data_IF_704287103783
#
_entry.id   IF_704287103783
#
_cell.length_a   1.000
_cell.length_b   1.000
_cell.length_c   1.000
_cell.angle_alpha   90.00
_cell.angle_beta   90.00
_cell.angle_gamma   90.00
#
_symmetry.space_group_name_H-M   'P 1'
#
loop_
_entity.id
_entity.type
_entity.pdbx_description
1 polymer ?
#
# COMPACT_ATOMS: atom_id res chain seq x y z
N UNK A 1 36.38 -56.45 -9.64
CA UNK A 1 36.64 -55.37 -8.26
C UNK A 1 36.85 -54.51 -8.85
N UNK A 2 36.53 -53.16 -9.69
CA UNK A 2 37.18 -51.88 -9.88
C UNK A 2 35.51 -50.75 -9.75
N UNK A 3 35.31 -50.35 -8.45
CA UNK A 3 34.28 -49.44 -7.91
C UNK A 3 34.47 -48.17 -8.70
N UNK A 4 33.70 -47.44 -9.89
CA UNK A 4 34.31 -46.18 -10.38
C UNK A 4 33.68 -44.96 -9.50
N UNK A 5 34.35 -43.83 -8.70
CA UNK A 5 33.72 -42.95 -8.01
C UNK A 5 33.18 -41.77 -8.63
N UNK A 6 31.97 -41.55 -9.23
CA UNK A 6 31.50 -40.67 -9.77
C UNK A 6 32.20 -39.35 -9.03
N UNK A 7 33.07 -38.59 -9.09
CA UNK A 7 33.13 -36.48 -8.73
C UNK A 7 31.61 -35.75 -8.79
N UNK A 8 30.97 -35.61 -7.66
CA UNK A 8 29.94 -34.84 -7.85
C UNK A 8 30.78 -33.74 -8.56
N UNK A 9 30.59 -32.48 -9.60
CA UNK A 9 31.21 -31.35 -9.66
C UNK A 9 30.32 -30.02 -9.67
N UNK A 10 30.25 -29.65 -8.11
CA UNK A 10 29.48 -28.94 -7.19
C UNK A 10 29.78 -27.40 -8.48
N UNK A 11 28.70 -27.31 -9.54
CA UNK A 11 28.40 -25.72 -10.29
C UNK A 11 28.43 -24.80 -9.14
N UNK A 12 29.20 -24.00 -9.12
CA UNK A 12 29.37 -22.78 -8.16
C UNK A 12 27.74 -21.82 -8.10
N UNK A 13 26.76 -21.71 -7.01
CA UNK A 13 25.75 -20.60 -7.13
C UNK A 13 26.38 -19.27 -7.12
N UNK A 14 25.61 -19.01 -8.77
CA UNK A 14 25.78 -17.57 -8.90
C UNK A 14 25.73 -16.61 -8.34
N UNK A 15 26.44 -15.88 -8.03
CA UNK A 15 26.59 -14.92 -7.13
C UNK A 15 25.03 -13.68 -7.60
N UNK A 16 24.07 -13.33 -6.90
CA UNK A 16 22.58 -12.69 -7.61
C UNK A 16 23.23 -11.24 -7.66
N UNK A 17 22.88 -10.86 -9.06
CA UNK A 17 23.22 -9.27 -9.03
C UNK A 17 21.95 -8.66 -9.01
N UNK A 18 20.72 -9.11 -8.22
CA UNK A 18 19.52 -8.47 -8.07
C UNK A 18 19.57 -6.97 -6.86
N UNK A 19 19.87 -7.56 -6.03
CA UNK A 19 20.05 -6.51 -4.53
C UNK A 19 20.75 -4.99 -4.74
N UNK A 20 21.96 -5.58 -5.37
CA UNK A 20 23.10 -4.66 -5.85
C UNK A 20 22.03 -3.51 -6.88
N UNK A 21 21.57 -4.03 -7.38
CA UNK A 21 21.10 -2.98 -8.43
C UNK A 21 19.62 -2.13 -7.97
N UNK A 22 19.03 -2.59 -7.57
CA UNK A 22 18.13 -1.61 -6.48
C UNK A 22 18.69 -1.17 -5.20
N UNK A 23 19.72 -1.58 -4.62
CA UNK A 23 20.46 -0.34 -3.71
C UNK A 23 21.36 0.27 -4.21
N UNK A 24 21.80 0.44 -5.67
CA UNK A 24 22.18 1.28 -6.56
C UNK A 24 20.81 2.19 -7.26
N UNK A 25 20.18 1.83 -7.63
CA UNK A 25 19.12 2.66 -7.85
C UNK A 25 18.65 3.48 -7.03
N UNK A 26 18.22 3.15 -5.37
CA UNK A 26 18.10 3.85 -4.13
C UNK A 26 19.40 4.88 -3.99
N UNK A 27 20.66 4.31 -4.23
CA UNK A 27 21.33 5.33 -3.81
C UNK A 27 21.85 6.58 -5.09
N UNK A 28 21.20 6.07 -6.39
CA UNK A 28 21.28 7.16 -7.66
C UNK A 28 20.20 7.98 -7.20
N UNK A 29 18.98 7.41 -6.88
CA UNK A 29 17.90 8.43 -6.25
C UNK A 29 18.19 9.73 -4.97
N UNK A 30 18.96 9.37 -4.13
CA UNK A 30 19.98 9.95 -3.06
C UNK A 30 21.23 11.26 -3.88
N UNK A 31 21.02 11.07 -4.87
CA UNK A 31 22.38 11.23 -5.63
C UNK A 31 22.08 12.13 -6.81
N UNK A 32 20.48 11.99 -7.10
CA UNK A 32 19.92 12.80 -8.25
C UNK A 32 18.78 13.98 -7.31
N UNK A 33 18.80 13.76 -6.28
CA UNK A 33 18.24 15.06 -5.30
C UNK A 33 19.21 16.10 -5.16
N UNK A 34 20.30 15.77 -5.87
CA UNK A 34 21.54 16.52 -6.33
C UNK A 34 22.10 16.81 -7.16
N UNK A 35 21.96 15.98 -8.32
CA UNK A 35 22.50 16.13 -9.39
C UNK A 35 21.57 16.88 -10.67
N UNK A 36 20.70 17.87 -9.78
CA UNK A 36 20.27 19.06 -10.64
C UNK A 36 21.56 19.92 -11.51
N UNK A 37 21.95 19.46 -12.32
CA UNK A 37 23.56 20.10 -13.00
C UNK A 37 22.54 21.10 -14.38
N UNK A 38 22.74 22.25 -13.41
CA UNK A 38 22.70 23.51 -14.30
C UNK A 38 21.96 24.20 -15.18
N UNK A 39 20.70 24.67 -14.97
CA UNK A 39 19.92 25.20 -16.03
C UNK A 39 18.73 25.57 -15.49
N UNK A 40 18.57 25.98 -14.25
CA UNK A 40 17.08 26.89 -13.99
C UNK A 40 16.82 28.06 -14.68
N UNK A 41 15.92 28.29 -15.03
CA UNK A 41 14.59 29.09 -15.38
C UNK A 41 13.69 28.96 -13.90
N UNK A 42 13.62 29.61 -12.97
CA UNK A 42 12.64 29.66 -11.86
C UNK A 42 11.53 29.67 -12.20
N UNK A 43 10.83 29.00 -12.18
CA UNK A 43 9.27 29.57 -11.89
C UNK A 43 8.49 28.58 -10.95
N UNK A 44 7.75 29.20 -10.11
CA UNK A 44 6.93 28.65 -9.16
C UNK A 44 6.79 27.62 -8.09
N UNK A 45 6.38 27.76 -6.74
CA UNK A 45 6.08 26.98 -6.07
C UNK A 45 5.10 26.48 -6.33
N UNK A 46 4.88 24.94 -5.97
CA UNK A 46 3.75 24.68 -6.20
C UNK A 46 3.72 23.46 -5.07
N UNK A 47 2.53 22.87 -4.14
CA UNK A 47 3.07 21.74 -3.54
C UNK A 47 2.53 20.61 -4.67
N UNK A 48 3.38 19.11 -4.48
CA UNK A 48 3.58 18.14 -5.30
C UNK A 48 2.04 17.14 -5.12
N UNK A 49 1.44 17.27 -5.99
CA UNK A 49 0.14 16.24 -5.99
C UNK A 49 0.98 14.75 -6.10
N UNK A 50 0.42 14.28 -5.09
CA UNK A 50 0.96 13.02 -5.41
C UNK A 50 0.11 11.77 -6.14
N UNK A 51 0.74 10.92 -6.79
CA UNK A 51 0.02 9.89 -7.45
C UNK A 51 -0.34 8.70 -5.98
N UNK A 52 -1.71 8.21 -6.04
CA UNK A 52 -2.03 7.00 -5.42
C UNK A 52 -2.31 5.84 -6.50
N UNK A 53 -1.80 4.76 -5.95
CA UNK A 53 -2.11 3.39 -6.80
C UNK A 53 -2.91 2.89 -6.66
N UNK A 54 -4.24 2.33 -7.93
CA UNK A 54 -5.04 2.01 -7.79
C UNK A 54 -4.92 0.42 -7.62
N UNK A 55 -5.34 -0.76 -6.95
CA UNK A 55 -5.89 -1.82 -6.89
C UNK A 55 -7.33 -2.20 -7.21
N UNK A 56 -7.49 -3.19 -8.23
CA UNK A 56 -8.51 -3.73 -8.74
C UNK A 56 -8.91 -5.33 -7.91
N UNK A 57 -9.80 -5.49 -7.16
CA UNK A 57 -9.52 -7.23 -7.18
C UNK A 57 -10.56 -7.43 -7.81
N UNK A 58 -11.63 -7.19 -7.81
CA UNK A 58 -12.76 -7.56 -9.13
C UNK A 58 -12.57 -6.74 -10.31
N UNK A 59 -12.26 -7.51 -11.48
CA UNK A 59 -12.20 -6.97 -12.64
C UNK A 59 -13.70 -5.84 -12.90
N UNK A 60 -13.51 -4.48 -12.80
CA UNK A 60 -14.61 -3.50 -13.29
C UNK A 60 -14.82 -2.73 -12.43
N UNK A 61 -13.67 -1.92 -12.40
CA UNK A 61 -13.18 -0.50 -12.44
C UNK A 61 -12.87 -0.10 -13.18
N UNK A 62 -13.35 1.61 -13.31
CA UNK A 62 -12.72 2.21 -14.10
C UNK A 62 -12.19 3.82 -13.23
N UNK A 63 -11.99 4.42 -14.56
CA UNK A 63 -11.11 5.55 -13.49
C UNK A 63 -11.45 6.92 -15.05
N UNK A 64 -11.52 8.27 -14.65
CA UNK A 64 -11.81 8.64 -15.48
C UNK A 64 -10.46 9.89 -14.96
N UNK A 65 -10.28 10.23 -15.46
CA UNK A 65 -8.57 11.22 -15.20
C UNK A 65 -9.16 12.57 -15.54
N UNK A 66 -8.42 13.03 -14.81
CA UNK A 66 -8.24 15.22 -14.89
C UNK A 66 -9.72 15.71 -14.88
N UNK A 67 -11.29 15.65 -14.22
CA UNK A 67 -12.05 15.32 -13.84
C UNK A 67 -13.07 15.59 -15.60
N UNK A 68 -12.37 14.64 -16.67
CA UNK A 68 -13.44 14.05 -17.47
C UNK A 68 -14.19 13.08 -17.03
N UNK A 69 -15.30 13.48 -17.81
CA UNK A 69 -16.56 12.69 -17.33
C UNK A 69 -16.41 11.29 -18.24
N UNK A 70 -15.45 10.84 -18.89
CA UNK A 70 -14.58 9.78 -19.76
C UNK A 70 -14.39 8.77 -18.94
N UNK A 71 -15.07 7.75 -18.82
CA UNK A 71 -14.55 6.35 -17.71
C UNK A 71 -13.95 5.43 -18.67
N UNK A 72 -12.75 5.24 -18.31
CA UNK A 72 -12.09 3.86 -19.15
C UNK A 72 -11.71 2.57 -18.53
N UNK A 73 -11.71 1.19 -18.27
CA UNK A 73 -11.58 0.67 -18.12
C UNK A 73 -9.91 0.61 -17.35
N UNK A 74 -10.01 0.24 -15.76
CA UNK A 74 -8.69 0.33 -14.88
C UNK A 74 -8.68 -0.94 -14.36
N UNK A 75 -6.86 -1.17 -14.07
CA UNK A 75 -6.57 -2.25 -14.10
C UNK A 75 -5.24 -2.12 -12.44
N UNK A 76 -5.33 -2.85 -11.78
CA UNK A 76 -4.34 -2.60 -10.51
C UNK A 76 -2.72 -2.17 -11.54
N UNK A 77 -2.43 -1.34 -10.18
CA UNK A 77 -1.29 -0.95 -10.66
C UNK A 77 -1.75 1.02 -11.77
N UNK A 78 -2.96 1.52 -12.12
CA UNK A 78 -3.33 2.44 -12.60
C UNK A 78 -2.98 3.42 -11.41
N UNK A 79 -2.22 4.24 -12.32
CA UNK A 79 -1.87 5.22 -11.26
C UNK A 79 -3.11 6.30 -11.17
N UNK A 80 -3.36 6.97 -10.22
CA UNK A 80 -4.99 8.10 -9.91
C UNK A 80 -3.44 8.84 -9.17
N UNK A 81 -4.76 10.29 -10.08
CA UNK A 81 -3.94 11.54 -9.62
C UNK A 81 -4.91 12.66 -9.03
N UNK A 82 -4.70 13.57 -7.91
CA UNK A 82 -5.47 14.82 -8.40
C UNK A 82 -6.38 15.27 -9.68
N UNK A 83 -7.72 14.94 -8.83
CA UNK A 83 -8.37 15.21 -10.56
C UNK A 83 -9.67 13.99 -10.94
N UNK A 84 -8.66 12.84 -10.90
CA UNK A 84 -9.19 11.48 -11.01
C UNK A 84 -10.44 10.60 -10.33
N UNK A 85 -11.33 10.35 -10.83
CA UNK A 85 -12.58 9.48 -10.70
C UNK A 85 -12.37 8.28 -10.41
N UNK A 86 -12.92 7.36 -9.76
CA UNK A 86 -12.65 5.99 -9.57
C UNK A 86 -14.69 5.33 -9.70
N UNK A 87 -14.55 4.75 -10.05
CA UNK A 87 -16.30 3.90 -10.04
C UNK A 87 -15.56 2.39 -10.27
N UNK A 88 -16.44 2.12 -9.14
CA UNK A 88 -16.84 0.64 -9.39
C UNK A 88 -18.23 -0.09 -9.59
N UNK A 89 -18.41 -1.19 -10.55
CA UNK A 89 -19.85 -1.03 -10.82
C UNK A 89 -20.73 -2.09 -9.27
N UNK A 90 -21.72 -2.59 -9.93
CA UNK A 90 -22.17 -3.83 -8.80
C UNK A 90 -21.25 -5.06 -8.45
N UNK A 91 -20.28 -5.28 -9.32
CA UNK A 91 -19.44 -6.51 -8.92
C UNK A 91 -18.06 -5.74 -8.85
N UNK A 92 -17.62 -4.46 -8.73
CA UNK A 92 -16.91 -4.00 -9.35
C UNK A 92 -15.88 -3.72 -7.09
N UNK A 93 -14.65 -4.15 -7.10
CA UNK A 93 -14.51 -3.93 -5.92
C UNK A 93 -12.43 -3.07 -6.25
N UNK A 94 -12.25 -2.36 -5.70
CA UNK A 94 -11.22 -1.53 -5.85
C UNK A 94 -10.66 -0.87 -4.72
N UNK A 95 -9.56 -0.39 -4.98
CA UNK A 95 -9.29 0.28 -3.49
C UNK A 95 -7.68 1.55 -3.96
N UNK A 96 -7.91 3.01 -3.69
CA UNK A 96 -6.88 3.65 -3.78
C UNK A 96 -5.66 3.43 -2.05
N UNK A 97 -4.42 3.23 -3.03
CA UNK A 97 -3.39 3.40 -1.53
C UNK A 97 -2.37 4.38 -1.70
N UNK A 98 -2.30 5.45 -1.54
CA UNK A 98 -1.26 6.75 -1.37
C UNK A 98 -0.19 5.97 -1.23
N UNK A 99 0.91 6.94 -0.97
CA UNK A 99 2.28 6.34 -0.47
C UNK A 99 2.76 6.63 0.99
N UNK A 100 2.05 7.19 1.81
CA UNK A 100 2.24 6.97 2.91
C UNK A 100 1.50 5.71 4.39
N UNK A 101 0.62 5.22 3.02
CA UNK A 101 0.19 3.87 3.16
C UNK A 101 -1.34 3.97 3.79
N UNK A 102 -1.90 4.88 3.45
CA UNK A 102 -3.43 4.89 3.61
C UNK A 102 -4.00 4.84 2.52
N UNK A 103 -5.13 3.73 2.73
CA UNK A 103 -5.69 3.12 1.67
C UNK A 103 -7.38 3.46 2.34
N UNK A 104 -7.74 3.46 1.07
CA UNK A 104 -9.33 3.93 0.68
C UNK A 104 -10.11 2.29 -0.85
N UNK A 105 -10.49 1.65 0.43
CA UNK A 105 -11.30 0.36 -0.30
C UNK A 105 -12.69 1.10 -1.00
N UNK A 106 -13.03 0.44 -2.06
CA UNK A 106 -14.20 0.97 -2.42
C UNK A 106 -15.02 -0.46 -2.55
N UNK A 107 -16.38 -0.26 -2.11
CA UNK A 107 -17.43 -1.30 -2.50
C UNK A 107 -17.74 -1.45 -3.58
N UNK A 108 -18.77 -2.20 -4.02
CA UNK A 108 -19.44 -1.97 -5.19
C UNK A 108 -20.39 -1.34 -5.34
N UNK A 109 -20.75 -0.71 -6.80
CA UNK A 109 -21.69 0.69 -7.26
C UNK A 109 -21.11 2.09 -6.32
N UNK A 110 -19.79 2.22 -6.29
CA UNK A 110 -18.81 3.19 -5.59
C UNK A 110 -18.32 3.82 -6.67
N UNK A 111 -18.21 5.65 -6.04
CA UNK A 111 -17.74 6.81 -7.06
C UNK A 111 -17.35 7.49 -6.20
N UNK A 112 -15.90 7.45 -6.10
CA UNK A 112 -15.04 8.83 -5.69
C UNK A 112 -13.86 9.67 -6.41
N UNK A 113 -13.69 10.70 -5.92
CA UNK A 113 -13.05 11.63 -6.98
C UNK A 113 -11.77 11.78 -5.84
N UNK A 114 -10.40 11.54 -6.49
CA UNK A 114 -9.54 12.08 -5.65
C UNK A 114 -9.45 13.57 -5.60
N UNK A 115 -10.01 14.77 -4.87
CA UNK A 115 -9.78 16.11 -5.50
C UNK A 115 -8.15 16.36 -4.96
N UNK A 116 -7.31 16.56 -3.94
CA UNK A 116 -5.65 16.21 -3.37
C UNK A 116 -5.76 15.36 -2.76
N UNK A 117 -4.28 15.14 -2.68
CA UNK A 117 -3.90 14.67 -2.26
C UNK A 117 -2.32 15.31 -1.88
N UNK A 118 -1.84 16.22 -0.96
CA UNK A 118 -1.16 16.49 -0.48
C UNK A 118 0.22 16.64 0.02
N UNK A 119 1.54 16.17 0.39
CA UNK A 119 3.02 15.79 1.12
C UNK A 119 3.63 16.99 1.25
N UNK A 120 3.57 17.29 2.83
CA UNK A 120 4.73 17.90 2.91
C UNK A 120 5.70 17.77 2.11
N UNK A 121 7.24 18.87 1.82
CA UNK A 121 8.59 18.33 1.65
C UNK A 121 9.43 17.29 2.44
N UNK A 122 8.73 17.21 3.66
CA UNK A 122 9.46 16.52 4.26
C UNK A 122 9.12 14.64 4.24
N UNK A 123 7.75 14.32 2.87
CA UNK A 123 7.44 13.34 2.42
C UNK A 123 6.16 12.74 3.27
N UNK A 124 5.94 13.32 4.28
CA UNK A 124 4.68 12.79 5.04
C UNK A 124 3.35 13.57 4.44
N UNK A 125 2.36 12.84 4.35
CA UNK A 125 1.28 13.62 4.07
C UNK A 125 0.48 14.62 5.09
N UNK A 126 0.27 15.85 4.25
CA UNK A 126 -0.06 16.95 4.82
C UNK A 126 -1.40 17.09 4.49
N UNK A 127 -2.67 16.70 3.48
CA UNK A 127 -3.92 17.08 4.01
C UNK A 127 -4.26 15.87 2.09
N UNK A 128 -5.05 15.06 2.45
CA UNK A 128 -6.36 14.49 1.28
C UNK A 128 -7.44 14.66 1.73
N UNK A 129 -8.46 15.22 0.17
CA UNK A 129 -9.37 15.77 -0.13
C UNK A 129 -9.61 14.49 -1.09
N UNK A 130 -11.30 14.16 -0.31
CA UNK A 130 -11.91 12.63 -1.75
C UNK A 130 -13.34 13.22 -1.59
N UNK A 131 -13.87 13.43 -2.83
CA UNK A 131 -15.02 13.81 -3.14
C UNK A 131 -16.01 12.38 -2.90
N UNK A 132 -16.94 11.65 -1.90
CA UNK A 132 -17.50 10.12 -2.73
C UNK A 132 -19.22 10.89 -2.81
N UNK A 133 -19.38 10.50 -4.31
CA UNK A 133 -20.83 10.67 -4.60
C UNK A 133 -21.92 9.30 -3.98
N UNK A 134 -21.62 8.69 -4.56
CA UNK A 134 -22.45 6.93 -3.66
C UNK A 134 -21.80 6.26 -3.58
N UNK A 135 -22.04 5.05 -2.87
CA UNK A 135 -21.78 3.67 -2.74
C UNK A 135 -20.92 3.79 -1.12
N UNK A 136 -20.05 2.59 -1.21
CA UNK A 136 -19.70 2.88 0.11
C UNK A 136 -17.64 2.25 -0.02
N UNK A 137 -16.96 3.56 1.27
CA UNK A 137 -15.90 2.96 1.39
C UNK A 137 -15.51 2.97 2.23
N UNK A 138 -14.06 1.74 2.76
CA UNK A 138 -13.65 2.13 3.78
C UNK A 138 -12.23 2.51 3.74
N UNK A 139 -11.31 2.92 4.68
CA UNK A 139 -10.12 3.85 4.72
C UNK A 139 -9.94 3.78 6.11
N UNK A 140 -8.68 3.06 5.87
CA UNK A 140 -7.42 3.08 6.89
C UNK A 140 -6.61 4.33 7.07
N UNK A 141 -6.58 5.29 7.51
CA UNK A 141 -5.46 6.20 7.50
C UNK A 141 -4.17 6.12 7.93
N UNK A 142 -2.86 6.32 7.56
CA UNK A 142 -1.72 6.21 8.60
C UNK A 142 -1.44 7.43 8.48
N UNK A 143 -0.30 7.25 9.60
CA UNK A 143 0.10 8.23 10.57
C UNK A 143 0.16 9.83 9.77
N UNK A 144 -1.11 9.91 10.66
CA UNK A 144 -1.22 11.81 10.14
C UNK A 144 -0.38 12.38 10.80
N UNK A 145 0.45 13.15 10.22
CA UNK A 145 1.47 14.46 11.00
C UNK A 145 0.80 15.28 11.94
N UNK A 146 0.88 15.94 12.58
CA UNK A 146 -0.21 16.73 14.04
C UNK A 146 -0.26 18.03 13.01
N UNK A 147 -1.49 18.01 12.56
CA UNK A 147 -2.29 19.15 11.97
C UNK A 147 -2.63 18.23 10.36
N UNK A 148 -2.13 17.07 9.78
CA UNK A 148 -3.21 16.68 8.67
C UNK A 148 -4.20 16.14 8.38
N UNK A 149 -5.19 16.23 7.55
CA UNK A 149 -6.93 16.04 7.71
C UNK A 149 -6.84 15.03 6.63
N UNK A 150 -8.04 14.49 7.12
CA UNK A 150 -8.53 13.42 5.77
C UNK A 150 -9.87 13.29 5.32
N UNK A 151 -9.81 14.48 4.73
CA UNK A 151 -11.53 14.72 4.29
C UNK A 151 -12.26 13.85 3.39
N UNK A 152 -13.37 13.48 4.07
CA UNK A 152 -14.21 12.78 2.69
C UNK A 152 -15.79 13.75 2.48
N UNK A 153 -15.80 14.46 1.31
CA UNK A 153 -16.70 15.14 0.94
C UNK A 153 -18.25 14.33 0.07
N UNK A 154 -19.08 14.37 1.28
CA UNK A 154 -20.67 13.48 0.74
C UNK A 154 -21.23 14.81 0.43
N UNK A 155 -22.49 14.65 -0.18
CA UNK A 155 -23.17 16.18 -0.77
C UNK A 155 -24.01 16.52 -0.06
N UNK A 156 -24.28 15.17 1.47
CA UNK A 156 -25.05 16.52 2.49
C UNK A 156 -23.61 17.08 3.76
N UNK A 157 -22.90 16.16 3.87
CA UNK A 157 -21.65 16.84 5.01
C UNK A 157 -20.20 16.29 4.20
N UNK A 158 -19.31 17.04 5.12
CA UNK A 158 -17.70 16.76 5.29
C UNK A 158 -17.77 15.53 6.11
N UNK A 159 -16.85 15.25 6.48
CA UNK A 159 -16.27 13.73 7.12
C UNK A 159 -14.86 14.24 7.32
N UNK A 160 -14.26 14.90 8.41
CA UNK A 160 -12.64 15.39 8.52
C UNK A 160 -11.80 14.65 10.04
N UNK A 161 -11.25 13.94 9.14
CA UNK A 161 -11.06 12.24 10.55
C UNK A 161 -9.07 12.82 10.36
N UNK A 162 -9.16 12.50 12.21
CA UNK A 162 -7.64 12.31 12.23
C UNK A 162 -7.43 11.33 12.81
N UNK A 163 -7.58 9.84 12.20
CA UNK A 163 -7.18 8.88 12.05
C UNK A 163 -8.07 8.11 12.68
N UNK A 164 -8.08 6.70 12.21
CA UNK A 164 -7.21 5.45 11.91
C UNK A 164 -8.10 4.57 10.70
N UNK A 165 -9.52 4.42 11.17
CA UNK A 165 -9.80 3.25 10.83
C UNK A 165 -11.50 4.09 10.69
N UNK A 166 -12.30 4.16 9.31
CA UNK A 166 -13.41 4.49 9.53
C UNK A 166 -14.35 4.06 8.32
N UNK A 167 -15.48 3.84 7.77
CA UNK A 167 -16.25 3.68 7.23
C UNK A 167 -17.24 4.55 6.50
N UNK A 168 -17.46 5.26 5.14
CA UNK A 168 -18.76 6.35 4.89
C UNK A 168 -19.25 5.31 3.71
N UNK A 169 -21.01 5.52 4.06
CA UNK A 169 -21.68 4.84 3.34
C UNK A 169 -22.44 6.17 2.81
N UNK A 170 -22.47 6.53 1.43
CA UNK A 170 -23.62 7.10 0.78
C UNK A 170 -24.68 6.44 -0.06
N UNK A 171 -25.73 6.65 0.63
CA UNK A 171 -27.18 5.91 -0.26
C UNK A 171 -27.55 6.70 -1.26
N UNK A 172 -28.63 6.13 -2.20
CA UNK A 172 -29.00 6.76 -3.42
C UNK A 172 -29.99 8.23 -3.33
N UNK A 173 -30.49 7.84 -1.98
CA UNK A 173 -31.21 9.12 -1.07
C UNK A 173 -30.60 10.16 -1.11
N UNK A 174 -29.39 10.36 -0.61
CA UNK A 174 -28.12 11.20 -0.54
C UNK A 174 -27.99 11.21 1.33
N UNK A 175 -28.76 10.07 2.01
CA UNK A 175 -28.18 9.87 3.39
C UNK A 175 -26.48 9.55 3.11
N UNK A 176 -25.85 9.79 4.35
CA UNK A 176 -24.61 9.65 4.42
C UNK A 176 -24.17 9.06 6.02
N UNK A 177 -23.84 7.80 6.01
CA UNK A 177 -23.69 7.39 7.47
C UNK A 177 -22.45 6.84 7.42
N UNK A 178 -21.70 7.44 8.25
CA UNK A 178 -20.41 7.28 8.99
C UNK A 178 -20.05 6.43 10.03
N UNK A 179 -19.30 5.14 9.88
CA UNK A 179 -19.11 4.64 11.29
C UNK A 179 -17.52 4.81 11.62
N UNK A 180 -17.16 4.75 12.63
CA UNK A 180 -15.57 5.12 13.08
C UNK A 180 -15.38 4.55 13.99
N UNK A 181 -14.39 3.38 13.89
CA UNK A 181 -13.79 2.07 14.84
C UNK A 181 -12.80 2.49 15.22
N UNK A 182 -11.75 3.72 14.70
CA UNK A 182 -10.57 3.99 15.85
C UNK A 182 -10.57 5.51 15.47
N UNK A 183 -10.39 6.13 16.52
CA UNK A 183 -9.97 7.92 16.37
C UNK A 183 -10.83 8.79 16.91
N UNK A 184 -10.86 9.95 16.46
CA UNK A 184 -11.81 10.48 15.92
C UNK A 184 -12.35 11.69 15.11
N UNK A 185 -13.59 12.15 14.61
CA UNK A 185 -13.73 12.24 13.53
C UNK A 185 -14.82 13.42 13.49
N UNK A 186 -14.43 14.52 12.96
CA UNK A 186 -15.44 15.83 12.55
C UNK A 186 -16.42 15.84 11.32
N UNK A 187 -17.81 15.79 11.85
CA UNK A 187 -18.36 16.20 10.57
C UNK A 187 -18.82 17.66 10.51
N UNK A 188 -18.81 18.66 9.44
CA UNK A 188 -19.40 19.20 8.97
C UNK A 188 -20.66 19.03 7.99
N UNK A 189 -21.37 20.25 8.65
CA UNK A 189 -22.97 20.29 7.31
C UNK A 189 -23.34 21.68 7.08
N UNK A 190 -24.17 21.56 6.44
CA UNK A 190 -25.09 23.35 6.27
C UNK A 190 -25.82 23.38 7.32
N UNK A 191 -26.17 22.17 8.52
CA UNK A 191 -27.01 22.51 9.52
C UNK A 191 -26.60 22.56 10.91
N UNK A 192 -25.21 22.71 10.84
CA UNK A 192 -24.12 22.11 11.82
C UNK A 192 -22.79 21.62 11.85
N UNK A 193 -22.22 21.94 13.14
CA UNK A 193 -20.83 20.14 12.70
C UNK A 193 -21.07 19.49 14.37
N UNK A 194 -20.35 18.68 14.21
CA UNK A 194 -20.59 17.67 15.41
C UNK A 194 -18.65 17.06 15.31
N UNK A 195 -18.28 16.68 16.25
CA UNK A 195 -17.29 15.54 17.06
C UNK A 195 -17.48 14.66 17.98
N UNK A 196 -17.13 13.39 17.27
CA UNK A 196 -16.88 12.47 17.87
C UNK A 196 -16.16 11.13 17.97
N UNK A 197 -16.03 10.71 19.00
CA UNK A 197 -14.89 9.68 19.14
C UNK A 197 -15.30 8.65 18.52
N UNK A 198 -13.95 6.89 18.69
CA UNK A 198 -14.69 6.02 18.19
C UNK A 198 -14.90 5.49 19.73
N UNK A 199 -15.84 4.17 19.38
CA UNK A 199 -16.52 3.32 18.09
C UNK A 199 -17.61 3.62 17.85
N UNK A 200 -18.34 4.51 17.47
CA UNK A 200 -19.26 5.35 17.35
C UNK A 200 -19.40 5.38 15.70
N UNK A 201 -20.97 5.30 15.59
CA UNK A 201 -21.67 5.75 13.99
C UNK A 201 -22.72 7.20 14.47
N UNK A 202 -22.44 7.83 13.13
CA UNK A 202 -23.94 8.62 13.48
C UNK A 202 -24.04 8.56 11.29
N UNK A 203 -25.47 9.16 11.09
CA UNK A 203 -26.01 9.39 10.13
C UNK A 203 -26.47 10.30 9.84
N UNK A 204 -26.16 11.04 8.42
CA UNK A 204 -26.46 12.51 8.39
C UNK A 204 -27.45 12.05 7.04
N UNK A 205 -28.50 13.27 7.33
CA UNK A 205 -29.59 13.27 6.25
C UNK A 205 -29.36 13.98 5.14
N UNK A 206 -30.50 13.61 4.10
CA UNK A 206 -30.03 14.54 2.33
C UNK A 206 -29.99 16.10 2.42
N UNK A 207 -30.93 16.73 3.74
CA UNK A 207 -30.77 18.25 4.11
C UNK A 207 -29.32 18.93 5.18
N UNK A 208 -28.77 17.98 5.41
CA UNK A 208 -27.59 17.95 5.87
C UNK A 208 -27.28 17.83 7.49
N UNK A 209 -29.10 17.55 7.89
CA UNK A 209 -29.32 16.88 9.53
C UNK A 209 -28.25 16.00 9.61
N UNK A 210 -27.37 16.71 11.10
CA UNK A 210 -27.06 15.57 12.03
C UNK A 210 -27.75 14.80 13.04
N UNK A 211 -27.53 13.28 12.72
CA UNK A 211 -28.14 12.52 13.83
C UNK A 211 -27.24 12.73 14.85
N UNK A 212 -27.71 12.19 16.30
CA UNK A 212 -26.93 11.77 17.22
C UNK A 212 -26.31 10.67 17.16
N UNK A 213 -24.40 10.66 17.52
CA UNK A 213 -23.75 9.73 17.48
C UNK A 213 -24.47 8.52 18.79
N UNK A 214 -24.13 7.01 17.81
CA UNK A 214 -24.57 5.89 18.96
C UNK A 214 -24.11 4.84 18.29
N UNK A 215 -24.24 3.49 19.06
CA UNK A 215 -23.23 2.08 18.71
C UNK A 215 -23.48 1.67 16.73
N UNK A 216 -21.86 1.46 16.78
CA UNK A 216 -22.03 0.99 15.08
C UNK A 216 -23.11 -0.37 15.23
N UNK A 217 -23.82 0.05 13.98
CA UNK A 217 -24.93 -0.88 13.87
C UNK A 217 -24.71 -1.75 12.74
N UNK A 218 -24.67 -3.38 12.80
CA UNK A 218 -24.31 -4.02 11.85
C UNK A 218 -25.31 -3.66 10.59
N UNK A 219 -24.29 -4.05 9.31
CA UNK A 219 -25.49 -3.83 8.15
C UNK A 219 -24.64 -4.90 7.32
N UNK A 220 -25.96 -6.14 6.69
CA UNK A 220 -25.75 -7.05 6.38
C UNK A 220 -25.16 -7.09 4.98
N UNK A 221 -25.27 -5.79 4.05
CA UNK A 221 -24.51 -5.43 2.94
C UNK A 221 -23.23 -4.68 2.93
N UNK A 222 -22.64 -5.02 4.43
CA UNK A 222 -21.04 -4.63 4.64
C UNK A 222 -20.22 -4.99 4.35
N UNK A 223 -19.45 -4.64 3.14
CA UNK A 223 -18.15 -6.06 2.91
C UNK A 223 -17.08 -5.77 3.73
N UNK A 224 -17.05 -4.50 4.36
CA UNK A 224 -16.09 -4.05 5.20
C UNK A 224 -15.57 -4.83 6.79
N UNK A 225 -17.04 -4.75 7.31
CA UNK A 225 -16.46 -5.50 8.56
C UNK A 225 -15.89 -6.73 8.30
N UNK A 226 -16.55 -8.31 8.12
CA UNK A 226 -15.50 -9.21 8.09
C UNK A 226 -14.06 -9.48 7.40
N UNK A 227 -13.41 -7.77 6.37
CA UNK A 227 -12.53 -7.55 6.51
C UNK A 227 -11.16 -7.09 7.32
N UNK A 228 -12.32 -6.05 8.00
CA UNK A 228 -11.78 -5.41 8.81
C UNK A 228 -11.15 -6.57 9.89
N UNK A 229 -11.97 -7.35 10.55
CA UNK A 229 -11.84 -8.58 11.43
C UNK A 229 -10.86 -9.54 10.79
N UNK A 230 -10.73 -9.84 9.72
CA UNK A 230 -9.71 -10.48 9.29
C UNK A 230 -8.61 -9.97 9.48
N UNK A 231 -8.15 -8.70 9.09
CA UNK A 231 -6.98 -8.10 8.99
C UNK A 231 -6.66 -7.73 10.16
N UNK A 232 -7.35 -7.32 11.46
CA UNK A 232 -6.79 -7.10 12.99
C UNK A 232 -6.34 -8.62 13.28
N UNK A 233 -6.92 -9.77 12.82
CA UNK A 233 -6.50 -10.44 13.40
C UNK A 233 -5.10 -11.23 12.98
N UNK A 234 -4.66 -10.47 11.72
CA UNK A 234 -3.19 -10.95 11.42
C UNK A 234 -2.68 -10.20 11.72
N UNK A 235 -2.39 -8.85 12.39
CA UNK A 235 -1.72 -7.69 12.65
C UNK A 235 -1.31 -8.33 13.84
N UNK A 236 -2.23 -8.57 14.63
CA UNK A 236 -1.78 -9.66 16.58
C UNK A 236 0.05 -9.98 16.01
N UNK A 237 0.78 -9.73 16.34
CA UNK A 237 1.83 -10.60 16.52
C UNK A 237 2.99 -10.84 15.14
N UNK A 238 2.13 -10.07 14.03
CA UNK A 238 3.23 -9.53 13.11
C UNK A 238 3.94 -8.45 13.17
N UNK A 239 4.63 -8.44 11.44
CA UNK A 239 5.57 -7.21 11.34
C UNK A 239 4.29 -6.41 10.91
N UNK A 240 4.67 -4.80 11.46
CA UNK A 240 3.44 -4.41 10.38
C UNK A 240 4.14 -3.84 9.13
N UNK A 241 3.00 -3.61 8.15
CA UNK A 241 3.66 -3.58 6.24
C UNK A 241 3.49 -5.08 5.61
N UNK A 242 3.48 -5.95 6.25
CA UNK A 242 3.77 -7.34 5.88
C UNK A 242 2.43 -7.80 5.23
N UNK A 243 1.14 -7.44 6.19
CA UNK A 243 0.16 -7.59 5.64
C UNK A 243 -0.25 -7.19 3.95
N UNK A 244 -0.96 -8.37 3.29
CA UNK A 244 -1.06 -8.00 2.07
C UNK A 244 -2.85 -8.80 1.80
N UNK A 245 -3.81 -7.73 1.20
CA UNK A 245 -5.18 -8.78 1.31
C UNK A 245 -5.57 -8.94 -0.13
N UNK A 246 -6.53 -10.09 -0.42
CA UNK A 246 -6.81 -10.64 -1.28
C UNK A 246 -8.59 -10.64 -1.04
N UNK A 247 -8.54 -10.50 -2.49
CA UNK A 247 -10.63 -10.43 -2.19
C UNK A 247 -10.53 -10.99 -3.26
N UNK A 248 -11.35 -11.88 -3.14
CA UNK A 248 -12.18 -12.67 -4.84
C UNK A 248 -13.37 -12.43 -5.27
N UNK A 249 -13.80 -13.00 -6.61
CA UNK A 249 -15.11 -12.84 -6.73
C UNK A 249 -16.02 -13.46 -5.48
N UNK A 250 -17.48 -13.27 -5.44
CA UNK A 250 -17.95 -14.42 -5.00
C UNK A 250 -17.69 -15.85 -5.10
N UNK A 251 -17.92 -16.56 -4.01
CA UNK A 251 -17.22 -17.86 -3.47
C UNK A 251 -19.17 -18.63 -4.08
N UNK A 252 -18.91 -20.03 -4.75
CA UNK A 252 -19.87 -20.89 -4.20
C UNK A 252 -19.78 -21.97 -3.93
N UNK A 253 -20.49 -22.78 -3.00
CA UNK A 253 -20.53 -24.04 -2.31
C UNK A 253 -19.54 -24.91 -3.20
N UNK A 254 -18.43 -25.51 -3.10
CA UNK A 254 -17.73 -26.71 -3.66
C UNK A 254 -16.73 -25.95 -4.71
N UNK A 255 -16.55 -24.50 -4.51
CA UNK A 255 -15.78 -23.84 -5.29
C UNK A 255 -14.35 -23.65 -4.56
N UNK A 256 -13.46 -23.01 -5.17
CA UNK A 256 -11.99 -23.01 -4.43
C UNK A 256 -11.68 -21.87 -5.06
N UNK A 257 -11.09 -20.31 -4.07
CA UNK A 257 -10.01 -19.63 -4.89
C UNK A 257 -9.02 -20.21 -4.13
N UNK A 258 -7.68 -19.32 -5.01
CA UNK A 258 -6.46 -19.89 -4.84
C UNK A 258 -5.35 -18.59 -4.39
N UNK A 259 -4.66 -18.12 -2.91
CA UNK A 259 -3.51 -16.88 -3.73
C UNK A 259 -2.59 -17.29 -2.98
N UNK A 260 -1.16 -16.14 -3.83
CA UNK A 260 -0.28 -16.51 -2.97
C UNK A 260 0.85 -15.50 -2.26
N UNK A 261 1.31 -15.89 -1.54
CA UNK A 261 2.01 -14.99 -0.33
C UNK A 261 3.95 -15.70 -0.46
N UNK A 262 4.58 -14.64 -0.94
CA UNK A 262 6.03 -14.48 -0.71
C UNK A 262 6.39 -14.24 0.68
N UNK A 263 6.92 -15.04 1.24
CA UNK A 263 8.16 -14.77 2.31
C UNK A 263 9.02 -15.69 2.22
N UNK A 264 9.86 -14.46 2.15
CA UNK A 264 11.90 -15.00 2.44
C UNK A 264 12.06 -15.45 3.88
N UNK A 265 11.68 -15.43 4.94
CA UNK A 265 11.90 -16.57 5.76
C UNK A 265 11.89 -15.64 7.47
N UNK A 266 11.68 -16.12 8.32
CA UNK A 266 11.90 -15.71 9.58
C UNK A 266 10.85 -16.30 11.26
N UNK A 267 9.91 -16.49 11.23
CA UNK A 267 9.52 -17.50 12.57
C UNK A 267 8.09 -17.14 12.09
N UNK A 268 7.27 -16.17 11.57
CA UNK A 268 5.52 -17.27 11.86
C UNK A 268 5.23 -16.17 10.16
N UNK A 269 4.03 -17.27 9.50
CA UNK A 269 3.27 -16.79 8.50
C UNK A 269 2.32 -16.85 9.28
N UNK A 270 0.68 -15.92 9.13
CA UNK A 270 -0.39 -16.03 9.39
C UNK A 270 -1.38 -15.66 8.33
N UNK A 271 -2.50 -16.78 8.41
CA UNK A 271 -3.62 -16.20 7.64
C UNK A 271 -5.06 -15.64 8.18
N UNK A 272 -5.76 -14.93 7.67
CA UNK A 272 -7.21 -14.79 8.13
C UNK A 272 -8.22 -14.82 7.53
N UNK A 273 -9.16 -15.12 7.71
CA UNK A 273 -10.25 -15.48 6.35
C UNK A 273 -11.42 -14.62 7.07
N UNK A 274 -11.87 -13.86 6.42
CA UNK A 274 -13.13 -12.93 7.00
C UNK A 274 -14.46 -13.10 5.85
N UNK A 275 -15.95 -13.58 5.94
CA UNK A 275 -17.03 -13.86 5.52
C UNK A 275 -18.21 -13.71 6.25
N UNK A 276 -18.99 -12.66 5.74
CA UNK A 276 -20.63 -12.46 6.25
C UNK A 276 -20.83 -13.35 7.38
N UNK A 277 -21.06 -14.79 6.76
CA UNK A 277 -21.64 -15.49 7.56
C UNK A 277 -21.67 -17.05 7.24
N UNK A 278 -21.65 -17.66 5.81
CA UNK A 278 -21.65 -18.73 5.73
C UNK A 278 -20.55 -19.64 6.19
N UNK A 279 -20.25 -21.16 5.55
CA UNK A 279 -19.28 -22.00 6.36
C UNK A 279 -18.16 -21.91 5.15
N UNK A 280 -16.83 -21.58 5.22
CA UNK A 280 -16.20 -22.04 4.45
C UNK A 280 -14.51 -22.28 5.11
N UNK A 281 -13.71 -22.38 4.84
CA UNK A 281 -12.50 -22.81 5.01
C UNK A 281 -11.17 -22.50 4.48
N UNK A 282 -10.31 -22.47 5.36
CA UNK A 282 -8.99 -21.47 5.15
C UNK A 282 -8.11 -22.71 5.10
N UNK A 283 -6.76 -22.80 3.76
CA UNK A 283 -5.96 -23.40 4.10
C UNK A 283 -4.89 -22.76 3.73
N UNK A 284 -3.56 -22.94 4.51
CA UNK A 284 -2.02 -22.10 4.44
C UNK A 284 -1.83 -23.62 3.84
N UNK A 285 -1.25 -24.00 2.62
CA UNK A 285 -0.08 -25.05 1.88
C UNK A 285 1.48 -23.74 2.24
N UNK A 286 2.31 -24.26 3.01
CA UNK A 286 3.90 -24.08 3.08
C UNK A 286 4.20 -24.39 1.95
N UNK A 287 5.63 -23.82 1.20
CA UNK A 287 6.53 -24.20 0.43
C UNK A 287 6.94 -26.21 0.54
N UNK A 288 7.29 -26.17 1.53
CA UNK A 288 7.66 -27.99 2.09
C UNK A 288 6.45 -28.67 1.58
N UNK A 289 4.80 -28.37 1.50
CA UNK A 289 4.31 -29.46 1.21
C UNK A 289 3.10 -29.57 2.50
N UNK A 290 3.41 -28.71 3.64
CA UNK A 290 2.23 -28.87 4.62
C UNK A 290 1.37 -28.18 4.55
N UNK A 291 0.54 -28.95 5.17
CA UNK A 291 -1.09 -27.71 5.22
C UNK A 291 -1.30 -27.50 6.37
N UNK A 292 -1.95 -26.18 6.61
CA UNK A 292 -2.98 -26.12 7.98
C UNK A 292 -3.85 -25.39 7.38
N UNK A 293 -5.38 -25.60 8.15
CA UNK A 293 -6.02 -25.30 8.04
C UNK A 293 -6.79 -24.71 9.25
N UNK A 294 -7.96 -24.11 9.15
CA UNK A 294 -9.19 -24.08 9.70
C UNK A 294 -10.20 -23.41 9.20
N UNK A 295 -11.49 -23.90 10.11
CA UNK A 295 -13.20 -23.98 9.72
C UNK A 295 -13.68 -23.19 11.58
N UNK A 296 -14.79 -22.56 10.76
CA UNK A 296 -15.86 -21.89 12.15
C UNK A 296 -16.47 -20.75 11.70
N UNK A 297 -16.37 -19.57 12.73
CA UNK A 297 -16.96 -18.83 12.85
C UNK A 297 -15.61 -17.65 11.94
N UNK A 298 -16.22 -16.62 11.33
CA UNK A 298 -15.58 -15.84 10.90
C UNK A 298 -14.62 -14.94 12.03
N UNK A 299 -13.69 -14.04 12.26
CA UNK A 299 -12.63 -14.77 11.16
C UNK A 299 -11.85 -16.07 11.26
N UNK A 300 -11.48 -17.22 10.60
CA UNK A 300 -10.61 -17.76 10.89
C UNK A 300 -9.63 -17.74 10.82
N UNK A 301 -8.61 -18.05 11.79
CA UNK A 301 -7.17 -17.35 11.71
C UNK A 301 -6.79 -18.66 12.00
N UNK A 302 -5.47 -19.09 11.01
CA UNK A 302 -4.19 -20.35 10.69
C UNK A 302 -3.14 -19.60 10.72
N UNK A 303 -2.24 -20.02 11.71
CA UNK A 303 -0.86 -19.42 11.84
C UNK A 303 0.23 -20.59 11.79
N UNK A 304 0.89 -20.74 10.93
CA UNK A 304 2.22 -21.41 10.62
C UNK A 304 3.31 -20.92 11.58
N UNK A 305 3.81 -21.57 12.61
CA UNK A 305 4.90 -21.34 13.35
C UNK A 305 6.18 -21.77 12.95
N UNK A 306 7.54 -21.39 12.94
CA UNK A 306 8.91 -22.07 12.18
C UNK A 306 8.66 -22.02 11.00
N UNK A 307 8.01 -20.97 9.87
CA UNK A 307 7.57 -20.57 9.04
C UNK A 307 8.49 -21.25 8.09
N UNK A 308 8.11 -21.98 6.75
CA UNK A 308 9.76 -22.37 5.86
C UNK A 308 10.16 -21.21 5.15
N UNK A 309 10.81 -20.26 4.58
CA UNK A 309 11.19 -19.37 3.67
C UNK A 309 10.25 -20.07 1.94
N UNK A 310 9.67 -19.32 1.20
CA UNK A 310 9.44 -19.79 -0.07
C UNK A 310 7.90 -19.32 -0.58
N UNK A 311 7.30 -19.73 -1.05
CA UNK A 311 6.12 -19.31 -1.88
C UNK A 311 4.85 -19.95 -0.96
N UNK A 312 3.71 -18.92 -0.47
CA UNK A 312 2.96 -19.76 0.50
C UNK A 312 1.65 -20.07 -0.56
N UNK A 313 0.92 -21.36 -0.51
CA UNK A 313 -0.54 -21.27 -1.46
C UNK A 313 -2.03 -21.29 -0.14
N UNK A 314 -2.74 -19.82 -0.93
CA UNK A 314 -3.96 -20.04 0.36
C UNK A 314 -5.42 -20.36 -0.54
N UNK A 315 -5.52 -21.03 -0.13
CA UNK A 315 -7.10 -21.66 -0.60
C UNK A 315 -7.95 -21.27 0.07
N UNK A 316 -8.95 -20.72 -0.03
CA UNK A 316 -10.03 -20.51 -0.01
C UNK A 316 -11.19 -21.52 -0.44
N UNK A 317 -12.04 -22.53 0.58
CA UNK A 317 -12.76 -23.44 -0.14
C UNK A 317 -14.14 -22.91 0.60
N UNK A 318 -15.53 -22.93 -0.32
CA UNK A 318 -17.01 -22.64 0.07
C UNK A 318 -17.47 -24.15 0.30
N UNK A 319 -17.64 -23.99 1.52
CA UNK A 319 -18.08 -25.17 1.89
C UNK A 319 -19.97 -25.59 1.72
N UNK A 320 -20.57 -24.97 2.16
CA UNK A 320 -22.61 -24.78 2.61
C UNK A 320 -22.89 -23.21 3.09
N UNK A 321 -24.04 -22.99 2.19
CA UNK A 321 -24.47 -21.70 3.16
C UNK A 321 -24.30 -20.25 2.07
N UNK A 322 -23.25 -20.66 0.54
CA UNK A 322 -23.54 -19.78 0.10
C UNK A 322 -24.05 -18.88 -0.97
N UNK A 323 -24.95 -19.83 -1.00
CA UNK A 323 -26.36 -19.06 -1.62
C UNK A 323 -25.87 -18.98 -3.41
N UNK A 324 -26.73 -18.60 -4.22
CA UNK A 324 -26.97 -18.40 -5.50
C UNK A 324 -25.91 -17.44 -6.12
N UNK A 325 -26.10 -16.53 -5.26
CA UNK A 325 -25.04 -15.18 -5.33
C UNK A 325 -23.67 -15.30 -5.19
N UNK A 326 -23.70 -16.19 -4.17
CA UNK A 326 -21.95 -16.63 -3.74
C UNK A 326 -22.12 -15.41 -2.89
N UNK A 327 -20.60 -15.81 -1.94
CA UNK A 327 -19.98 -15.05 -0.84
C UNK A 327 -19.00 -14.58 -0.74
N UNK A 328 -18.67 -13.71 -0.50
CA UNK A 328 -17.06 -12.90 -0.73
C UNK A 328 -16.56 -13.25 0.04
N UNK A 329 -15.27 -13.67 0.07
CA UNK A 329 -14.21 -14.06 1.07
C UNK A 329 -13.30 -12.90 1.17
N UNK A 330 -12.82 -12.34 2.35
CA UNK A 330 -11.90 -11.24 2.45
C UNK A 330 -10.44 -12.15 2.84
N UNK A 331 -9.41 -12.53 2.27
CA UNK A 331 -8.32 -12.87 3.51
C UNK A 331 -7.31 -11.88 3.14
N UNK A 332 -6.69 -11.77 4.74
CA UNK A 332 -5.31 -10.82 5.07
C UNK A 332 -4.19 -11.90 5.14
N UNK A 333 -3.19 -11.84 4.70
CA UNK A 333 -1.82 -12.79 4.74
C UNK A 333 -0.78 -11.90 5.66
N UNK A 334 -0.26 -11.58 6.73
CA UNK A 334 1.03 -10.82 7.30
C UNK A 334 2.00 -12.08 7.82
N UNK A 335 3.61 -11.49 8.22
CA UNK A 335 4.44 -12.44 8.23
C UNK A 335 5.19 -11.70 9.66
N UNK A 336 5.85 -12.58 10.54
CA UNK A 336 6.71 -11.68 11.15
C UNK A 336 8.30 -12.11 10.14
N UNK A 337 8.52 -10.40 10.22
CA UNK A 337 10.59 -9.76 9.57
C UNK A 337 10.94 -9.22 10.22
N UNK A 338 11.89 -9.44 10.28
CA UNK A 338 12.95 -8.82 11.14
C UNK A 338 12.99 -7.42 10.40
N UNK A 339 13.46 -6.46 11.09
CA UNK A 339 13.81 -5.01 10.55
C UNK A 339 15.29 -4.57 10.58
N UNK A 340 15.96 -5.67 9.87
CA UNK A 340 17.36 -5.22 9.45
C UNK A 340 17.92 -5.21 8.37
N UNK A 341 18.82 -5.24 7.75
CA UNK A 341 19.96 -4.53 6.05
C UNK A 341 19.46 -6.13 6.06
N UNK A 342 19.26 -6.96 5.06
CA UNK A 342 19.10 -7.80 4.22
C UNK A 342 19.26 -8.11 2.67
N UNK A 343 19.74 -9.38 2.54
CA UNK A 343 19.78 -9.13 0.75
C UNK A 343 19.16 -10.97 0.30
N UNK A 344 18.34 -10.90 1.16
CA UNK A 344 17.42 -12.77 0.82
C UNK A 344 16.81 -12.88 -0.52
N UNK A 345 16.85 -13.93 -1.25
CA UNK A 345 16.45 -14.51 -2.18
C UNK A 345 16.41 -15.86 -2.40
N UNK A 346 15.45 -16.71 -2.20
CA UNK A 346 15.42 -18.15 -1.87
C UNK A 346 14.23 -18.62 -2.09
N UNK A 347 13.97 -20.00 -2.62
CA UNK A 347 12.59 -20.49 -2.85
C UNK A 347 11.64 -19.64 -3.88
N UNK A 348 12.18 -18.96 -4.32
CA UNK A 348 11.05 -18.19 -5.29
C UNK A 348 10.84 -16.67 -4.36
N UNK A 349 11.07 -16.55 -2.97
CA UNK A 349 10.55 -15.59 -2.71
C UNK A 349 12.05 -14.51 -2.51
N UNK A 350 11.81 -12.90 -2.36
CA UNK A 350 12.21 -12.20 -1.95
C UNK A 350 12.74 -11.32 -0.67
N UNK A 351 13.66 -10.96 -0.21
CA UNK A 351 13.38 -9.95 0.67
C UNK A 351 14.60 -8.88 0.85
N UNK A 352 14.43 -7.64 0.85
CA UNK A 352 15.59 -6.58 0.69
C UNK A 352 15.09 -6.04 2.10
N UNK A 353 16.24 -5.51 2.91
CA UNK A 353 16.04 -4.50 4.05
C UNK A 353 17.39 -3.55 3.79
N UNK A 354 17.16 -2.30 3.85
CA UNK A 354 18.12 -1.53 3.78
C UNK A 354 17.87 -0.27 5.32
N UNK A 355 19.02 -0.15 5.77
CA UNK A 355 19.08 0.99 6.70
C UNK A 355 19.88 1.79 6.23
N UNK A 356 19.42 2.90 6.61
CA UNK A 356 20.08 4.45 5.89
C UNK A 356 21.23 4.41 5.61
N UNK A 357 22.10 3.78 6.62
CA UNK A 357 23.85 3.55 6.45
C UNK A 357 24.15 2.81 5.18
N UNK A 358 23.28 1.49 4.76
CA UNK A 358 23.41 0.44 3.54
C UNK A 358 23.38 1.47 2.38
N UNK A 359 22.41 2.68 2.48
CA UNK A 359 22.05 3.40 1.43
C UNK A 359 23.09 4.44 1.10
N UNK A 360 23.59 5.14 2.04
CA UNK A 360 25.06 6.19 2.43
C UNK A 360 26.44 5.27 1.44
N UNK A 361 26.33 3.95 2.10
CA UNK A 361 27.75 3.29 1.76
C UNK A 361 27.49 2.71 0.31
N UNK A 362 26.27 2.63 -0.48
CA UNK A 362 26.20 2.40 -1.65
C UNK A 362 26.56 3.45 -2.19
N UNK A 363 26.54 4.92 -2.24
CA UNK A 363 26.21 5.99 -2.59
C UNK A 363 28.30 6.38 -2.30
N UNK A 364 28.56 5.98 -1.80
CA UNK A 364 30.24 5.79 -1.52
C UNK A 364 30.54 5.25 -1.89
N UNK A 365 30.13 4.09 -2.75
CA UNK A 365 30.58 2.97 -3.80
C UNK A 365 30.86 3.39 -5.08
N UNK A 366 29.45 4.11 -5.10
CA UNK A 366 29.27 4.42 -6.68
C UNK A 366 30.01 5.30 -7.10
N UNK A 367 31.46 5.98 -6.96
CA UNK A 367 31.94 6.70 -7.28
C UNK A 367 31.49 7.74 -7.87
N UNK A 368 30.04 8.71 -7.19
CA UNK A 368 29.24 9.64 -7.56
C UNK A 368 30.92 10.73 -7.16
N UNK A 369 31.73 11.33 -7.70
CA UNK A 369 32.22 12.25 -7.63
C UNK A 369 31.74 13.43 -7.64
N UNK A 370 32.71 14.13 -6.22
CA UNK A 370 31.63 15.13 -5.87
C UNK A 370 30.65 15.61 -4.16
N UNK A 371 29.78 14.58 -4.27
CA UNK A 371 29.71 14.39 -3.26
C UNK A 371 30.03 13.93 -2.20
N UNK A 372 29.45 15.03 -0.67
CA UNK A 372 30.17 14.79 0.45
C UNK A 372 28.63 15.07 1.27
N UNK A 373 29.52 14.66 2.88
CA UNK A 373 28.35 15.00 3.65
C UNK A 373 27.25 14.62 3.28
N UNK A 374 27.01 13.56 3.02
CA UNK A 374 25.83 12.75 3.02
C UNK A 374 25.15 12.42 4.32
N UNK A 375 23.74 13.09 4.43
CA UNK A 375 23.04 12.32 5.76
C UNK A 375 21.69 12.21 4.86
N UNK A 376 21.21 10.62 5.91
CA UNK A 376 19.74 10.06 5.28
C UNK A 376 19.47 9.60 6.23
N UNK A 377 17.72 9.55 6.29
CA UNK A 377 16.87 8.84 7.44
C UNK A 377 15.51 8.19 6.19
N UNK A 378 15.34 8.08 6.76
CA UNK A 378 14.06 7.03 6.40
C UNK A 378 12.89 7.05 7.34
N UNK A 379 11.38 6.84 6.96
CA UNK A 379 10.78 7.22 8.00
C UNK A 379 10.23 5.76 8.27
N UNK A 380 10.55 6.24 10.20
CA UNK A 380 10.33 4.56 11.05
C UNK A 380 9.39 3.24 10.90
N UNK A 381 8.05 3.47 10.46
CA UNK A 381 7.26 2.26 10.50
C UNK A 381 6.09 3.05 9.36
N UNK A 382 5.77 2.34 8.53
CA UNK A 382 4.97 2.99 7.42
C UNK A 382 4.35 1.38 7.29
N UNK A 383 3.19 1.33 6.84
CA UNK A 383 2.43 -0.05 6.00
C UNK A 383 2.24 0.12 4.43
N UNK A 384 2.46 0.65 3.92
CA UNK A 384 2.81 1.06 2.33
C UNK A 384 3.36 2.05 1.97
N UNK A 385 4.66 1.77 1.38
CA UNK A 385 5.87 2.80 0.83
C UNK A 385 6.78 3.17 1.75
N UNK A 386 8.03 3.89 1.53
CA UNK A 386 8.85 4.34 2.69
C UNK A 386 9.25 6.22 1.90
N UNK A 387 9.12 6.63 2.93
CA UNK A 387 9.94 7.78 3.00
C UNK A 387 11.42 8.25 3.10
N UNK A 388 11.90 8.35 2.33
CA UNK A 388 13.63 8.47 2.62
C UNK A 388 13.51 10.20 1.94
N UNK A 389 14.68 10.62 3.35
CA UNK A 389 14.65 12.42 3.12
C UNK A 389 16.33 12.43 3.06
N UNK A 390 17.16 12.94 2.06
CA UNK A 390 18.19 12.78 2.23
C UNK A 390 19.03 14.19 1.97
N UNK A 391 19.85 15.18 2.48
CA UNK A 391 20.95 16.25 2.75
C UNK A 391 22.66 15.44 2.54
N UNK A 392 23.20 16.74 1.95
CA UNK A 392 24.45 16.46 1.86
C UNK A 392 24.62 17.87 1.32
N UNK A 393 26.17 17.62 0.52
CA UNK A 393 27.30 18.66 -0.48
C UNK A 393 27.21 18.16 -1.66
N UNK A 394 27.25 19.03 -2.98
CA UNK A 394 28.23 18.27 -4.27
C UNK A 394 28.79 19.21 -4.96
N UNK A 395 29.94 19.26 -5.23
CA UNK A 395 30.84 20.33 -5.85
C UNK A 395 30.65 21.83 -5.58
N UNK A 396 30.74 21.03 -3.71
CA UNK A 396 30.85 22.51 -2.73
C UNK A 396 28.76 23.04 -2.47
N UNK A 397 27.87 22.55 -2.86
CA UNK A 397 26.78 23.40 -2.98
C UNK A 397 25.73 22.19 -2.16
N UNK A 398 25.38 22.97 -1.62
CA UNK A 398 24.41 22.39 -0.63
C UNK A 398 23.14 21.81 -0.76
N UNK A 399 22.47 20.54 -0.19
CA UNK A 399 21.39 20.26 -1.06
C UNK A 399 20.18 19.20 -0.28
N UNK A 400 19.39 19.61 0.12
CA UNK A 400 18.62 18.57 0.66
C UNK A 400 17.02 17.99 -0.15
N UNK A 401 16.65 17.33 0.06
CA UNK A 401 14.87 16.48 -0.93
C UNK A 401 14.94 14.97 0.03
N UNK A 402 14.12 14.76 -0.43
CA UNK A 402 12.90 13.86 -0.44
C UNK A 402 12.42 13.30 -1.22
N UNK A 403 12.36 11.47 -1.26
CA UNK A 403 10.85 11.13 -2.18
C UNK A 403 10.47 9.82 -1.26
N UNK A 404 9.24 9.76 -2.28
CA UNK A 404 8.63 8.41 -1.55
C UNK A 404 8.67 7.14 -2.72
N UNK A 405 8.79 6.03 -1.95
CA UNK A 405 8.90 4.99 -2.56
C UNK A 405 7.49 4.42 -2.75
N UNK A 406 7.48 2.95 -3.43
CA UNK A 406 5.94 2.74 -3.33
C UNK A 406 5.85 1.70 -4.31
N UNK A 407 4.63 0.74 -4.56
CA UNK A 407 5.04 -0.46 -4.90
C UNK A 407 3.84 0.09 -6.73
N UNK A 408 4.25 0.04 -7.36
CA UNK A 408 3.15 0.52 -8.59
C UNK A 408 2.91 -1.43 -9.58
N UNK A 409 2.35 -1.89 -9.97
CA UNK A 409 2.11 -2.90 -10.78
C UNK A 409 3.21 -3.92 -10.92
N UNK A 410 3.52 -4.29 -9.21
CA UNK A 410 4.97 -4.81 -9.16
C UNK A 410 6.44 -4.55 -9.21
N UNK A 411 6.34 -3.27 -9.55
CA UNK A 411 7.37 -2.88 -9.72
C UNK A 411 7.51 -1.87 -8.44
N UNK A 412 8.68 -1.30 -8.58
CA UNK A 412 9.19 0.15 -7.54
C UNK A 412 8.65 1.65 -7.98
N UNK A 413 7.99 2.51 -7.29
CA UNK A 413 8.02 3.58 -8.22
C UNK A 413 8.94 4.52 -7.28
N UNK A 414 9.65 5.32 -7.47
CA UNK A 414 10.00 6.82 -6.73
C UNK A 414 9.25 7.78 -7.30
N UNK A 415 8.64 9.04 -6.50
CA UNK A 415 8.07 10.00 -6.50
C UNK A 415 9.05 10.54 -5.39
N UNK A 416 9.58 11.92 -5.87
CA UNK A 416 10.01 13.21 -5.59
C UNK A 416 9.29 13.73 -4.78
N UNK A 417 9.16 14.10 -3.67
CA UNK A 417 8.13 15.23 -3.01
C UNK A 417 8.80 16.70 -2.75
N UNK A 418 10.38 16.76 -2.88
CA UNK A 418 10.76 18.08 -3.11
C UNK A 418 11.95 18.15 -3.04
N UNK A 419 12.73 19.10 -3.49
CA UNK A 419 14.50 19.73 -2.76
C UNK A 419 14.67 20.66 -2.98
N UNK A 420 15.55 21.32 -2.48
CA UNK A 420 16.41 22.45 -2.54
C UNK A 420 17.83 22.23 -2.76
N UNK A 421 18.25 23.63 -3.53
CA UNK A 421 19.71 23.80 -3.81
C UNK A 421 19.76 24.98 -3.71
N UNK A 422 20.91 25.25 -2.59
CA UNK A 422 20.60 26.46 -2.08
C UNK A 422 19.71 27.33 -1.26
N UNK A 423 19.24 26.20 -1.21
CA UNK A 423 17.84 26.91 -0.39
C UNK A 423 16.89 27.10 -1.48
N UNK A 424 16.77 27.15 -2.68
CA UNK A 424 15.82 27.35 -3.52
C UNK A 424 15.23 26.26 -3.80
N UNK A 425 14.20 26.07 -4.05
CA UNK A 425 12.97 24.67 -4.39
C UNK A 425 12.97 24.64 -6.15
N UNK A 426 13.13 23.06 -5.92
CA UNK A 426 13.35 22.50 -7.79
C UNK A 426 12.03 22.02 -7.76
N UNK A 427 10.78 22.38 -8.65
CA UNK A 427 10.48 20.95 -8.99
C UNK A 427 10.12 20.00 -9.33
N UNK A 428 9.62 19.35 -8.72
CA UNK A 428 9.64 17.58 -8.55
C UNK A 428 9.94 16.93 -10.01
N UNK A 429 9.10 17.71 -11.55
CA UNK A 429 8.84 16.54 -12.76
C UNK A 429 10.37 16.95 -13.08
N UNK A 430 11.24 18.22 -12.81
CA UNK A 430 13.06 17.86 -12.80
C UNK A 430 13.69 17.10 -12.39
N UNK A 431 13.35 16.49 -11.21
CA UNK A 431 13.94 15.62 -10.79
C UNK A 431 13.41 14.29 -11.06
N UNK A 432 12.34 13.99 -11.55
CA UNK A 432 11.89 12.93 -12.15
C UNK A 432 12.86 12.50 -13.91
N UNK A 433 13.09 13.57 -14.42
CA UNK A 433 13.58 13.39 -15.55
C UNK A 433 15.09 12.95 -15.74
N UNK A 434 15.22 13.35 -14.60
CA UNK A 434 17.15 13.21 -14.00
C UNK A 434 17.27 11.66 -13.92
N UNK A 435 16.49 11.19 -12.66
CA UNK A 435 15.95 10.09 -12.13
C UNK A 435 16.08 9.29 -13.32
N UNK A 436 15.84 9.23 -14.31
CA UNK A 436 15.22 8.51 -15.46
C UNK A 436 16.43 8.45 -15.79
N UNK A 437 17.03 9.55 -16.45
CA UNK A 437 18.40 9.64 -17.08
C UNK A 437 19.32 8.37 -16.87
N UNK A 438 19.54 8.58 -15.63
CA UNK A 438 20.39 8.04 -14.74
C UNK A 438 20.24 6.47 -14.12
N UNK A 439 19.02 6.21 -13.99
CA UNK A 439 19.23 4.90 -13.61
C UNK A 439 18.52 3.88 -14.99
N UNK A 440 18.88 4.79 -15.93
CA UNK A 440 18.56 4.42 -17.53
C UNK A 440 16.54 3.54 -17.11
N UNK A 441 15.65 3.80 -16.29
CA UNK A 441 14.38 3.45 -16.22
C UNK A 441 13.49 4.36 -15.81
N UNK A 442 12.18 4.36 -16.00
CA UNK A 442 10.94 5.05 -15.53
C UNK A 442 10.80 5.10 -14.27
N UNK A 443 11.00 6.37 -13.32
CA UNK A 443 11.11 6.28 -11.77
C UNK A 443 9.98 5.65 -11.34
N UNK A 444 8.37 5.81 -11.86
CA UNK A 444 7.29 5.15 -11.54
C UNK A 444 7.46 3.68 -12.18
N UNK A 445 8.42 3.08 -12.51
CA UNK A 445 8.26 2.11 -13.26
C UNK A 445 9.71 1.31 -12.74
N UNK A 446 10.54 1.37 -12.08
CA UNK A 446 11.77 0.73 -11.49
C UNK A 446 11.78 -1.08 -11.26
N UNK A 447 12.27 -1.45 -12.31
CA UNK A 447 12.02 -2.94 -12.08
C UNK A 447 13.26 -3.62 -11.56
N UNK A 448 13.53 -3.80 -10.40
CA UNK A 448 14.51 -4.30 -9.70
C UNK A 448 15.17 -5.74 -10.06
N UNK A 449 14.01 -6.62 -11.01
CA UNK A 449 14.93 -7.79 -10.88
C UNK A 449 13.79 -8.92 -10.85
N UNK A 450 13.02 -8.38 -9.92
CA UNK A 450 11.78 -9.36 -9.08
C UNK A 450 10.70 -8.58 -9.57
N UNK A 451 9.58 -9.11 -8.75
CA UNK A 451 8.25 -8.14 -9.14
C UNK A 451 8.04 -8.09 -7.10
N UNK A 452 7.84 -6.93 -7.04
CA UNK A 452 8.01 -6.01 -6.06
C UNK A 452 6.54 -6.10 -5.24
N UNK A 453 5.79 -7.13 -4.73
CA UNK A 453 4.68 -7.43 -3.79
C UNK A 453 4.63 -6.27 -2.37
N UNK A 454 5.60 -5.70 -1.70
CA UNK A 454 5.29 -5.12 -0.98
C UNK A 454 6.39 -3.73 -1.02
N UNK A 455 6.53 -2.61 -0.39
CA UNK A 455 7.19 -1.73 0.04
C UNK A 455 6.58 -1.28 1.40
N UNK A 456 7.90 -1.30 2.29
CA UNK A 456 7.39 -0.93 3.89
C UNK A 456 8.43 -0.48 4.50
N UNK A 457 8.30 -0.29 6.20
CA UNK A 457 9.42 0.34 6.73
C UNK A 457 8.78 0.22 8.18
N UNK A 458 10.02 -0.51 8.85
CA UNK A 458 9.77 -0.72 9.64
C UNK A 458 11.30 -0.46 10.95
N UNK A 459 11.31 0.61 11.66
CA UNK A 459 12.21 0.61 12.75
C UNK A 459 13.41 1.58 11.87
N UNK A 460 13.09 2.26 10.63
CA UNK A 460 13.56 3.01 10.09
C UNK A 460 14.37 2.07 8.98
N UNK A 461 14.35 0.96 8.73
CA UNK A 461 14.73 0.20 7.57
C UNK A 461 13.77 0.08 6.73
N UNK A 462 14.32 0.50 5.40
CA UNK A 462 13.68 0.34 4.10
C UNK A 462 13.15 -1.47 3.76
N UNK A 463 12.17 -1.61 3.65
CA UNK A 463 12.07 -2.83 3.71
C UNK A 463 11.17 -3.10 2.08
N UNK A 464 11.87 -4.44 1.04
CA UNK A 464 11.19 -4.63 -0.21
C UNK A 464 11.10 -6.04 -0.29
N UNK A 465 10.01 -6.22 -0.13
CA UNK A 465 9.54 -7.69 -0.83
C UNK A 465 9.06 -8.06 -1.89
N UNK A 466 8.90 -9.13 -2.00
CA UNK A 466 8.66 -9.80 -3.80
C UNK A 466 8.86 -11.40 -3.69
N UNK A 467 8.90 -11.47 -5.50
CA UNK A 467 8.98 -12.92 -6.10
C UNK A 467 9.82 -12.84 -6.75
N UNK A 468 10.46 -14.16 -7.53
CA UNK A 468 10.76 -14.07 -8.88
C UNK A 468 10.22 -15.24 -9.33
N UNK A 469 9.38 -14.81 -10.84
CA UNK A 469 8.70 -16.15 -11.78
C UNK A 469 7.65 -14.83 -11.92
N UNK A 470 7.09 -15.19 -12.93
CA UNK A 470 5.67 -14.69 -13.53
C UNK A 470 4.61 -15.67 -12.33
N UNK A 471 3.63 -14.62 -12.27
CA UNK A 471 2.50 -15.18 -11.57
C UNK A 471 1.68 -15.77 -12.75
N UNK A 472 1.36 -16.74 -12.52
CA UNK A 472 0.47 -17.16 -13.74
C UNK A 472 -0.90 -17.14 -13.59
#
# INVERSE_FOLDING_TARGET
MATVAAQNSRKPIPRRRGGRRLLIALALVIVLIVGGIVWLNVAARAQVNVSAALTVYQATASIAHNNSTDFVSASTGTIVQAGDSIQTDAKGRAAITLPDGTITRLASATTIKLDAAHFTKSGNLSDVSLTQRIGRTFTNVQHLVTGAHFDVHGSSATASVRGTKFEIYIQEDGTMIVKLFEGKLHISSSKGSLDFSAPQQVTIKPDGTIGTPGPIVPDPSDPFGPALDASNAVQVGTTPGTEQDFVGAALHDGERQTYNYSYAGGSVVKASLGYPGSAMKLTVKAPDGQQYFGTGKSPITVTVNNAPPGIYTIYVDGVSGLGTAGEEPFVAVASVEECKSADIAQFGAVHRGYTARDLITAVEQSQASGVSNLSLTISENTIAGAIISAKGTYNGFSWSGSAVLATLNGSLAIQPTGGTIFGMSVPARQVVEQIAAVIGQDPSNIKPGFFVDRVFTCNSVLMVDGHTGATG
#
